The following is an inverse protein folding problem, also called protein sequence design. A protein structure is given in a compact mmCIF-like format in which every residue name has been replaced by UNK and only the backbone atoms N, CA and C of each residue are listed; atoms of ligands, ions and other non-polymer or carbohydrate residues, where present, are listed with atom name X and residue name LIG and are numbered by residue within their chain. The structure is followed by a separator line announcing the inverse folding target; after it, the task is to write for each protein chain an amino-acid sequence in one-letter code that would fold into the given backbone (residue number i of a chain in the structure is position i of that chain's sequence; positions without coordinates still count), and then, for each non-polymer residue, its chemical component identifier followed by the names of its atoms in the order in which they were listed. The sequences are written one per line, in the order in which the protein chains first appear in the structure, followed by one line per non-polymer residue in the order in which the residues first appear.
data_IF_522601054099
#
_entry.id   IF_522601054099
#
_cell.length_a   1.000
_cell.length_b   1.000
_cell.length_c   1.000
_cell.angle_alpha   90.00
_cell.angle_beta   90.00
_cell.angle_gamma   90.00
#
_symmetry.space_group_name_H-M   'P 1'
#
loop_
_entity.id
_entity.type
_entity.pdbx_description
1 polymer ?
#
# COMPACT_ATOMS: atom_id res chain seq x y z
N UNK A 1 68.83 -5.25 41.49
CA UNK A 1 67.04 -5.37 42.19
C UNK A 1 66.07 -5.31 41.14
N UNK A 2 65.48 -6.27 41.03
CA UNK A 2 64.27 -6.35 40.06
C UNK A 2 63.54 -5.33 38.60
N UNK A 3 63.45 -5.56 37.63
CA UNK A 3 63.00 -6.63 36.94
C UNK A 3 62.62 -6.64 35.68
N UNK A 4 62.62 -7.52 35.31
CA UNK A 4 63.60 -8.14 33.62
C UNK A 4 62.49 -7.68 32.23
N UNK A 5 62.74 -7.59 31.01
CA UNK A 5 62.12 -7.81 30.40
C UNK A 5 61.23 -8.58 29.66
N UNK A 6 59.71 -8.93 29.46
CA UNK A 6 59.10 -10.15 29.29
C UNK A 6 58.13 -9.98 27.44
N UNK A 7 58.75 -10.40 26.58
CA UNK A 7 58.10 -10.73 25.14
C UNK A 7 57.04 -11.60 25.17
N UNK A 8 55.71 -11.74 25.17
CA UNK A 8 55.02 -12.54 24.63
C UNK A 8 53.19 -11.28 23.73
N UNK A 9 53.23 -11.51 22.85
CA UNK A 9 52.91 -12.60 21.68
C UNK A 9 51.55 -12.31 21.45
N UNK A 10 50.71 -12.04 20.75
CA UNK A 10 49.97 -12.09 19.62
C UNK A 10 49.14 -11.35 18.86
N UNK A 11 49.43 -11.33 17.60
CA UNK A 11 48.80 -10.46 16.94
C UNK A 11 47.11 -10.63 16.20
N UNK A 12 46.44 -9.31 16.61
CA UNK A 12 45.45 -9.38 16.67
C UNK A 12 45.43 -8.35 15.18
N UNK A 13 45.08 -9.45 14.37
CA UNK A 13 45.15 -9.10 13.20
C UNK A 13 43.23 -8.36 13.01
N UNK A 14 43.03 -7.13 12.51
CA UNK A 14 41.72 -6.66 12.43
C UNK A 14 41.40 -6.82 11.04
N UNK A 15 40.90 -8.41 10.38
CA UNK A 15 40.08 -8.33 9.44
C UNK A 15 38.97 -7.05 9.04
N UNK A 16 39.37 -5.99 8.34
CA UNK A 16 38.59 -5.05 8.06
C UNK A 16 38.20 -5.47 6.58
N UNK A 17 36.58 -6.08 6.91
CA UNK A 17 36.06 -7.00 5.50
C UNK A 17 35.32 -5.39 5.17
N UNK A 18 36.00 -5.07 3.92
CA UNK A 18 35.86 -3.89 2.85
C UNK A 18 34.08 -4.89 2.51
N UNK A 19 33.25 -4.06 2.92
CA UNK A 19 32.10 -4.50 2.23
C UNK A 19 31.70 -3.63 1.42
N UNK A 20 32.35 -4.34 -0.10
CA UNK A 20 32.62 -2.60 -1.68
C UNK A 20 31.13 -2.86 -1.51
N UNK A 21 31.01 -1.82 -1.20
CA UNK A 21 29.52 -1.12 -1.69
C UNK A 21 29.70 -0.83 -3.40
N UNK A 22 29.60 -1.27 -3.87
CA UNK A 22 29.01 -1.04 -5.46
C UNK A 22 28.15 0.28 -5.72
N UNK A 23 28.33 1.29 -5.38
CA UNK A 23 27.13 2.35 -5.53
C UNK A 23 27.68 2.25 -6.99
N UNK A 24 26.87 2.84 -7.98
CA UNK A 24 26.55 2.98 -9.63
C UNK A 24 27.48 4.02 -9.57
N UNK A 25 28.19 4.53 -10.50
CA UNK A 25 29.15 5.81 -10.26
C UNK A 25 27.55 6.73 -11.29
N UNK A 26 27.41 8.01 -10.86
CA UNK A 26 26.66 8.74 -11.77
C UNK A 26 27.43 9.56 -13.14
N UNK A 27 28.40 9.19 -13.76
CA UNK A 27 28.38 9.50 -15.10
C UNK A 27 28.23 8.30 -15.91
N UNK A 28 27.40 7.23 -16.00
CA UNK A 28 27.44 6.07 -16.19
C UNK A 28 27.04 5.76 -17.09
N UNK A 29 27.66 4.85 -18.31
CA UNK A 29 27.29 4.04 -19.26
C UNK A 29 25.71 3.76 -19.22
N UNK A 30 25.75 3.30 -20.24
CA UNK A 30 24.06 2.32 -19.78
C UNK A 30 24.13 1.43 -19.31
N UNK A 31 23.26 1.23 -18.28
CA UNK A 31 23.39 -0.28 -17.58
C UNK A 31 23.19 -1.84 -18.78
N UNK A 32 23.88 -2.66 -17.47
CA UNK A 32 23.71 -4.14 -18.62
C UNK A 32 23.33 -4.95 -17.71
N UNK A 33 22.20 -6.02 -18.23
CA UNK A 33 21.94 -6.98 -17.74
C UNK A 33 22.53 -8.39 -18.39
N UNK A 34 23.11 -8.19 -18.75
CA UNK A 34 24.29 -9.41 -19.27
C UNK A 34 24.47 -10.28 -18.06
N UNK A 35 25.33 -10.01 -16.64
CA UNK A 35 25.02 -10.77 -15.62
C UNK A 35 24.02 -11.08 -14.82
N UNK A 36 23.13 -11.11 -15.68
CA UNK A 36 21.67 -11.37 -14.87
C UNK A 36 20.27 -11.96 -16.26
N UNK A 37 21.00 -11.99 -17.21
CA UNK A 37 20.40 -12.47 -18.40
C UNK A 37 19.88 -14.37 -18.11
N UNK A 38 18.31 -14.75 -18.13
CA UNK A 38 17.88 -15.50 -18.22
C UNK A 38 17.53 -16.01 -16.24
N UNK A 39 17.55 -15.26 -15.32
CA UNK A 39 17.58 -15.29 -14.03
C UNK A 39 16.19 -14.83 -13.49
N UNK A 40 15.47 -15.86 -12.97
CA UNK A 40 14.18 -15.55 -12.63
C UNK A 40 14.59 -14.41 -11.25
N UNK A 41 13.78 -13.38 -11.48
CA UNK A 41 13.44 -12.30 -10.21
C UNK A 41 12.21 -12.46 -9.89
N UNK A 42 11.89 -12.86 -8.53
CA UNK A 42 10.99 -12.74 -7.70
C UNK A 42 10.89 -11.54 -7.45
N UNK A 43 9.99 -10.52 -6.70
CA UNK A 43 9.73 -9.31 -6.50
C UNK A 43 9.68 -9.93 -4.78
N UNK A 44 9.90 -9.37 -3.77
CA UNK A 44 10.01 -10.19 -2.41
C UNK A 44 9.59 -8.26 -1.54
N UNK A 45 10.15 -7.87 -1.83
CA UNK A 45 9.27 -6.86 -1.19
C UNK A 45 9.13 -5.10 -1.53
N UNK A 46 8.21 -4.53 -1.45
CA UNK A 46 7.58 -2.77 -2.00
C UNK A 46 7.74 -2.52 -0.85
N UNK A 47 8.87 -0.84 -1.20
CA UNK A 47 8.33 -0.27 0.23
C UNK A 47 8.73 1.32 0.03
N UNK A 48 8.11 2.21 0.53
CA UNK A 48 8.24 3.53 0.39
C UNK A 48 10.03 3.80 0.95
N UNK A 49 10.34 5.14 0.53
CA UNK A 49 11.78 5.29 1.19
C UNK A 49 11.95 5.94 2.67
N UNK A 50 10.25 5.92 3.41
CA UNK A 50 10.42 5.33 4.74
C UNK A 50 10.94 3.97 5.39
N UNK A 51 10.93 3.25 4.52
CA UNK A 51 11.36 1.87 4.78
C UNK A 51 9.87 1.21 4.77
N UNK A 52 8.76 2.02 5.02
CA UNK A 52 7.50 1.35 5.35
C UNK A 52 7.05 0.42 4.42
N UNK A 53 6.17 -0.57 4.01
CA UNK A 53 5.58 -1.16 3.11
C UNK A 53 3.67 -0.12 3.04
N UNK A 54 3.74 0.93 3.78
CA UNK A 54 2.47 1.62 4.05
C UNK A 54 2.74 2.91 4.04
N UNK A 55 1.59 3.56 3.21
CA UNK A 55 1.51 4.88 3.51
C UNK A 55 1.13 5.57 5.07
N UNK A 56 1.38 7.00 5.70
CA UNK A 56 0.25 7.44 6.27
C UNK A 56 -1.06 7.63 6.01
N UNK A 57 -1.46 7.69 4.62
CA UNK A 57 -2.86 7.31 4.33
C UNK A 57 -3.44 5.81 4.17
N UNK A 58 -2.75 4.68 4.62
CA UNK A 58 -2.97 3.54 4.61
C UNK A 58 -2.47 2.94 3.21
N UNK A 59 -2.17 2.84 2.59
CA UNK A 59 -1.57 2.60 0.86
C UNK A 59 -0.80 1.50 1.62
N UNK A 60 -0.90 0.67 1.01
CA UNK A 60 -0.19 -0.67 1.20
C UNK A 60 0.55 -0.92 -0.80
N UNK A 61 1.93 -1.06 -0.28
CA UNK A 61 2.41 -1.23 -1.65
C UNK A 61 3.04 -2.94 -1.62
N UNK A 62 2.39 -3.22 -2.08
CA UNK A 62 1.92 -5.41 -2.69
C UNK A 62 3.38 -5.62 -3.28
N UNK A 63 4.17 -5.96 -3.52
CA UNK A 63 5.44 -6.63 -4.42
C UNK A 63 4.22 -7.86 -5.22
N UNK A 64 4.67 -7.64 -6.54
CA UNK A 64 3.68 -8.61 -7.51
C UNK A 64 4.57 -9.39 -8.97
N UNK A 65 5.61 -8.36 -8.67
CA UNK A 65 6.68 -8.55 -10.06
C UNK A 65 7.22 -9.57 -10.26
N UNK A 66 7.05 -10.55 -10.78
CA UNK A 66 8.27 -11.80 -11.69
C UNK A 66 8.57 -11.56 -12.81
N UNK A 67 9.72 -11.54 -13.26
CA UNK A 67 10.12 -10.81 -14.47
C UNK A 67 11.79 -12.13 -14.66
N UNK A 68 12.16 -11.81 -15.86
CA UNK A 68 13.97 -11.81 -15.88
C UNK A 68 13.91 -11.06 -17.76
N UNK A 69 15.35 -11.00 -17.15
CA UNK A 69 16.05 -10.15 -18.64
C UNK A 69 16.36 -10.86 -19.39
N UNK A 70 16.18 -10.71 -20.74
CA UNK A 70 16.64 -11.60 -22.06
C UNK A 70 17.94 -10.85 -22.59
N UNK A 71 18.67 -11.52 -23.52
CA UNK A 71 19.47 -11.02 -24.26
C UNK A 71 18.74 -10.04 -25.21
N UNK A 72 19.45 -8.98 -25.47
CA UNK A 72 19.19 -7.87 -26.58
C UNK A 72 18.22 -6.53 -26.21
N UNK A 73 18.33 -6.92 -24.89
CA UNK A 73 18.34 -5.45 -23.73
C UNK A 73 15.85 -5.41 -23.81
N UNK A 74 15.44 -6.98 -23.42
CA UNK A 74 14.07 -6.74 -23.25
C UNK A 74 13.94 -7.64 -21.97
N UNK A 75 13.02 -7.76 -21.65
CA UNK A 75 12.46 -8.63 -20.33
C UNK A 75 10.79 -8.89 -20.36
N UNK A 76 10.70 -10.54 -19.87
CA UNK A 76 9.81 -10.83 -19.80
C UNK A 76 8.86 -10.83 -18.37
N UNK A 77 8.02 -10.43 -18.15
CA UNK A 77 7.22 -9.89 -16.87
C UNK A 77 6.32 -10.96 -16.46
N UNK A 78 5.87 -11.77 -15.92
CA UNK A 78 4.47 -12.32 -15.41
C UNK A 78 3.14 -11.41 -15.83
N UNK A 79 2.38 -12.48 -16.21
CA UNK A 79 1.06 -11.67 -16.31
C UNK A 79 0.01 -12.34 -15.31
N UNK A 80 -0.46 -11.68 -14.14
CA UNK A 80 -1.48 -12.61 -13.75
C UNK A 80 -2.77 -12.83 -14.48
N UNK A 81 -2.99 -11.95 -15.13
CA UNK A 81 -4.28 -12.24 -15.81
C UNK A 81 -4.19 -13.15 -17.16
N UNK A 82 -3.49 -12.89 -17.84
CA UNK A 82 -2.61 -13.64 -19.37
C UNK A 82 -2.19 -15.03 -18.71
N UNK A 83 -1.86 -15.33 -17.44
CA UNK A 83 -1.21 -16.49 -16.65
C UNK A 83 0.03 -16.66 -17.68
N UNK A 84 0.92 -15.77 -18.28
CA UNK A 84 2.02 -16.28 -19.14
C UNK A 84 3.02 -14.88 -18.60
N UNK A 85 4.08 -15.39 -19.01
CA UNK A 85 5.11 -14.26 -19.15
C UNK A 85 4.99 -13.07 -20.44
N UNK A 86 5.05 -11.51 -20.41
CA UNK A 86 4.83 -11.34 -21.59
C UNK A 86 6.16 -10.34 -21.70
N UNK A 87 6.42 -10.52 -22.93
CA UNK A 87 7.47 -9.81 -23.27
C UNK A 87 7.87 -7.96 -23.57
N UNK A 88 8.69 -7.34 -22.87
CA UNK A 88 8.53 -5.83 -23.15
C UNK A 88 10.41 -5.50 -23.45
N UNK A 89 10.27 -4.38 -24.91
CA UNK A 89 11.66 -3.95 -24.95
C UNK A 89 11.93 -2.79 -23.41
N UNK A 90 13.17 -2.93 -23.27
CA UNK A 90 13.56 -1.56 -22.18
C UNK A 90 13.93 -0.74 -23.03
N UNK A 91 13.68 0.68 -22.73
CA UNK A 91 14.12 1.71 -23.34
C UNK A 91 14.96 2.23 -22.52
N UNK A 92 16.12 2.47 -22.30
CA UNK A 92 17.07 3.27 -21.82
C UNK A 92 17.21 4.71 -21.96
N UNK A 93 17.08 5.53 -20.81
CA UNK A 93 17.36 6.65 -20.76
C UNK A 93 18.55 7.20 -19.71
N UNK A 94 18.90 8.13 -20.12
CA UNK A 94 19.97 9.01 -19.02
C UNK A 94 20.29 7.93 -17.78
N UNK A 95 22.01 7.92 -17.38
CA UNK A 95 22.34 7.33 -16.10
C UNK A 95 21.58 5.90 -16.03
N UNK A 96 20.96 5.94 -14.82
CA UNK A 96 20.86 4.16 -14.48
C UNK A 96 18.85 4.08 -14.61
N UNK A 97 18.10 4.89 -15.48
CA UNK A 97 16.62 4.91 -16.12
C UNK A 97 16.49 4.29 -17.08
N UNK A 98 15.67 2.82 -16.79
CA UNK A 98 14.99 2.56 -17.76
C UNK A 98 13.50 2.51 -18.19
N UNK A 99 12.86 2.45 -18.83
CA UNK A 99 11.81 2.50 -18.80
C UNK A 99 11.01 0.67 -19.85
N UNK A 100 10.35 -0.14 -19.00
CA UNK A 100 9.38 -1.06 -19.59
C UNK A 100 8.52 -1.43 -18.91
N UNK A 101 7.16 -1.59 -19.42
CA UNK A 101 6.15 -1.94 -19.03
C UNK A 101 5.50 -0.71 -18.89
N UNK A 102 5.47 0.52 -19.49
CA UNK A 102 4.83 1.59 -18.92
C UNK A 102 5.40 2.08 -17.96
N UNK A 103 6.60 1.48 -17.02
CA UNK A 103 6.69 1.91 -15.92
C UNK A 103 8.03 2.81 -16.23
N UNK A 104 8.28 4.06 -15.13
CA UNK A 104 9.83 4.29 -15.24
C UNK A 104 10.80 3.87 -14.21
N UNK A 105 12.20 3.50 -14.17
CA UNK A 105 12.46 2.83 -12.64
C UNK A 105 13.76 3.06 -13.22
N UNK A 106 15.02 3.46 -12.21
CA UNK A 106 16.15 3.17 -11.70
C UNK A 106 16.68 2.41 -11.34
N UNK A 107 17.63 1.71 -11.87
CA UNK A 107 18.48 0.96 -11.22
C UNK A 107 18.88 1.29 -10.07
N UNK A 108 19.17 0.41 -8.92
CA UNK A 108 19.55 0.90 -7.80
C UNK A 108 20.82 -0.10 -7.44
N UNK A 109 20.64 -1.68 -8.03
CA UNK A 109 21.16 -2.21 -7.46
C UNK A 109 21.18 -3.86 -8.70
N UNK A 110 22.30 -5.00 -9.03
CA UNK A 110 22.34 -5.25 -9.64
C UNK A 110 23.29 -6.57 -9.59
N UNK A 111 22.45 -7.39 -9.21
CA UNK A 111 23.21 -8.58 -9.49
C UNK A 111 22.86 -9.95 -9.60
N UNK A 112 23.43 -11.33 -9.40
CA UNK A 112 22.96 -12.83 -9.62
C UNK A 112 22.18 -12.90 -8.90
N UNK A 113 21.97 -12.28 -7.53
CA UNK A 113 20.94 -12.90 -6.14
C UNK A 113 20.48 -11.74 -6.39
N UNK A 114 20.14 -10.88 -6.23
CA UNK A 114 19.68 -9.85 -6.17
C UNK A 114 19.29 -8.30 -6.90
N UNK A 115 17.80 -8.06 -7.42
CA UNK A 115 17.75 -6.67 -8.00
C UNK A 115 17.03 -5.72 -7.05
N UNK A 116 17.42 -4.59 -7.30
CA UNK A 116 16.73 -3.49 -6.41
C UNK A 116 16.62 -2.25 -7.65
N UNK A 117 15.13 -1.90 -7.77
CA UNK A 117 14.45 -0.77 -8.29
C UNK A 117 13.67 -0.14 -7.76
N UNK A 118 13.81 1.74 -8.18
CA UNK A 118 13.51 2.40 -8.04
C UNK A 118 12.05 2.94 -9.09
N UNK A 119 10.74 2.88 -8.31
CA UNK A 119 10.00 3.09 -9.53
C UNK A 119 9.64 4.80 -9.42
N UNK A 120 9.54 5.62 -10.81
CA UNK A 120 10.01 6.63 -11.03
C UNK A 120 8.74 7.51 -11.33
N UNK A 121 7.73 8.42 -10.52
CA UNK A 121 6.68 9.31 -10.98
C UNK A 121 7.55 10.42 -12.08
N UNK A 122 7.28 10.35 -13.51
CA UNK A 122 7.52 10.95 -14.69
C UNK A 122 6.19 11.96 -15.05
N UNK A 123 6.59 12.81 -15.10
CA UNK A 123 5.55 14.22 -15.08
C UNK A 123 6.30 15.02 -16.08
N UNK A 124 6.04 15.72 -17.24
CA UNK A 124 5.93 16.71 -18.29
C UNK A 124 7.47 16.60 -18.81
N UNK A 125 7.89 15.03 -18.56
CA UNK A 125 9.14 14.28 -19.53
C UNK A 125 10.24 14.57 -18.06
N UNK A 126 10.14 14.80 -17.03
CA UNK A 126 10.89 15.24 -15.74
C UNK A 126 10.83 14.05 -14.94
N UNK A 127 11.32 13.36 -14.13
CA UNK A 127 11.46 12.99 -12.92
C UNK A 127 10.70 13.52 -11.47
N UNK A 128 9.46 13.62 -11.63
CA UNK A 128 9.20 13.99 -9.55
C UNK A 128 10.14 12.98 -8.89
N UNK A 129 10.71 13.75 -7.96
CA UNK A 129 11.60 13.01 -7.12
C UNK A 129 10.75 12.99 -5.88
N UNK A 130 9.67 13.92 -5.76
CA UNK A 130 9.24 14.02 -4.44
C UNK A 130 7.67 12.83 -4.34
N UNK A 131 7.55 12.25 -5.79
CA UNK A 131 6.43 11.15 -5.55
C UNK A 131 7.53 10.23 -6.40
N UNK A 132 8.50 9.72 -6.49
CA UNK A 132 9.68 8.96 -6.83
C UNK A 132 10.03 8.45 -5.89
N UNK A 133 9.35 7.79 -4.57
CA UNK A 133 9.76 7.27 -3.17
C UNK A 133 9.27 5.69 -2.87
N UNK A 134 9.05 4.85 -3.68
CA UNK A 134 8.74 3.52 -4.00
C UNK A 134 10.43 2.69 -4.20
N UNK A 135 10.27 1.64 -3.77
CA UNK A 135 11.74 0.63 -4.22
C UNK A 135 11.14 -0.49 -3.97
N UNK A 136 11.89 -1.53 -5.04
CA UNK A 136 10.82 -2.97 -5.44
C UNK A 136 12.54 -3.72 -4.89
N UNK A 137 12.57 -4.65 -4.29
CA UNK A 137 13.76 -5.72 -3.76
C UNK A 137 13.30 -7.16 -4.33
N UNK A 138 13.77 -7.62 -5.12
CA UNK A 138 13.64 -9.03 -5.59
C UNK A 138 15.25 -9.97 -5.67
N UNK A 139 14.71 -10.82 -5.33
CA UNK A 139 15.57 -11.98 -5.58
C UNK A 139 15.50 -12.92 -6.34
N UNK A 140 16.50 -13.32 -6.82
CA UNK A 140 16.69 -14.61 -7.68
C UNK A 140 15.68 -16.03 -7.26
N UNK A 141 15.25 -16.63 -8.15
CA UNK A 141 14.95 -17.99 -7.39
C UNK A 141 16.11 -19.20 -7.02
N UNK A 142 17.27 -19.17 -7.79
CA UNK A 142 18.27 -19.79 -7.20
C UNK A 142 18.71 -19.25 -5.47
N UNK A 143 18.53 -17.65 -5.56
CA UNK A 143 19.08 -17.54 -4.24
C UNK A 143 17.84 -17.61 -3.38
N UNK A 144 16.97 -17.76 -3.34
CA UNK A 144 15.35 -18.06 -2.77
C UNK A 144 16.04 -19.61 -1.96
N UNK A 145 15.82 -20.33 -2.97
CA UNK A 145 15.74 -21.67 -2.71
C UNK A 145 17.03 -22.19 -2.20
N UNK A 146 18.27 -21.73 -2.35
CA UNK A 146 19.66 -22.28 -2.78
C UNK A 146 20.26 -21.96 -1.01
N UNK A 147 20.14 -20.84 -0.69
CA UNK A 147 20.84 -19.81 -0.03
C UNK A 147 19.64 -19.33 1.21
N UNK A 148 18.58 -18.65 1.05
CA UNK A 148 17.18 -18.61 1.98
C UNK A 148 17.21 -19.31 2.42
N UNK A 149 16.40 -20.63 1.59
CA UNK A 149 15.82 -21.91 1.70
C UNK A 149 14.29 -21.17 2.46
N UNK A 150 14.09 -20.01 1.44
CA UNK A 150 12.87 -18.99 2.04
C UNK A 150 11.63 -18.86 0.42
N UNK A 151 10.40 -19.41 1.03
CA UNK A 151 9.52 -19.30 0.44
C UNK A 151 9.78 -17.23 -0.12
N UNK A 152 9.20 -17.34 -1.02
CA UNK A 152 8.60 -15.81 -1.41
C UNK A 152 7.65 -15.07 -1.05
N UNK A 153 6.71 -15.72 -0.77
CA UNK A 153 5.23 -15.28 -0.35
C UNK A 153 5.30 -15.04 0.89
N UNK A 154 6.11 -15.70 2.33
CA UNK A 154 6.49 -15.46 3.62
C UNK A 154 7.37 -13.74 3.39
N UNK A 155 8.14 -13.40 2.47
CA UNK A 155 8.94 -12.58 2.60
C UNK A 155 8.08 -11.61 1.86
N UNK A 156 7.26 -11.39 1.26
CA UNK A 156 6.02 -10.68 0.48
C UNK A 156 5.20 -9.90 1.65
N UNK A 157 4.97 -10.48 3.18
CA UNK A 157 4.24 -10.18 4.04
C UNK A 157 5.06 -9.10 5.05
N UNK A 158 4.14 -8.24 5.19
CA UNK A 158 4.44 -7.23 6.38
C UNK A 158 5.23 -7.89 7.23
N UNK A 159 6.46 -6.93 7.61
CA UNK A 159 7.29 -6.86 8.69
C UNK A 159 6.57 -6.62 10.66
N UNK A 160 7.33 -6.91 11.08
CA UNK A 160 7.31 -6.40 12.49
C UNK A 160 7.07 -5.21 12.74
N UNK A 161 8.44 -3.79 11.99
CA UNK A 161 8.19 -2.87 11.74
C UNK A 161 7.19 -2.35 11.00
N UNK A 162 6.34 -3.17 9.76
CA UNK A 162 5.09 -2.76 9.56
C UNK A 162 3.82 -2.87 10.10
N UNK A 163 3.84 -3.53 11.16
CA UNK A 163 3.07 -3.61 12.32
C UNK A 163 2.82 -2.90 13.07
N UNK A 164 4.39 -2.56 14.16
CA UNK A 164 4.66 -1.46 15.04
C UNK A 164 4.11 0.40 14.11
N UNK A 165 4.77 0.49 13.19
CA UNK A 165 4.41 1.79 11.98
C UNK A 165 2.44 2.13 12.10
N UNK A 166 1.74 1.10 11.83
CA UNK A 166 0.41 0.75 11.53
C UNK A 166 -0.40 0.61 13.00
N UNK A 167 0.26 0.01 13.93
CA UNK A 167 -0.29 0.19 15.07
C UNK A 167 -0.10 1.85 16.00
N UNK A 168 1.07 2.52 15.50
CA UNK A 168 1.19 4.32 15.91
C UNK A 168 0.02 5.11 15.15
N UNK A 169 -0.44 4.21 13.99
CA UNK A 169 -1.15 5.08 13.16
C UNK A 169 -2.73 4.94 13.60
N UNK A 170 -3.12 3.83 13.95
CA UNK A 170 -4.07 3.12 14.91
C UNK A 170 -4.58 4.18 16.13
N UNK A 171 -3.23 4.28 17.15
CA UNK A 171 -3.21 4.44 17.86
C UNK A 171 -3.61 6.03 18.00
N UNK A 172 -3.08 7.03 17.16
CA UNK A 172 -3.64 8.58 16.62
C UNK A 172 -4.70 8.28 16.44
N UNK A 173 -5.58 8.14 15.12
CA UNK A 173 -7.05 7.92 14.46
C UNK A 173 -7.95 7.61 15.26
N UNK A 174 -7.74 6.45 16.60
CA UNK A 174 -8.43 6.32 17.51
C UNK A 174 -8.53 7.12 18.82
N UNK A 175 -7.63 7.59 19.08
CA UNK A 175 -7.52 8.83 20.16
C UNK A 175 -8.67 10.32 19.19
N UNK A 176 -8.45 10.29 18.13
CA UNK A 176 -9.32 11.43 17.06
C UNK A 176 -9.96 10.79 16.42
N UNK A 177 -10.93 10.26 16.36
CA UNK A 177 -11.75 9.35 15.85
C UNK A 177 -12.96 10.10 15.15
N UNK A 178 -13.16 11.28 15.62
CA UNK A 178 -13.85 12.12 15.12
C UNK A 178 -13.52 13.56 14.17
N UNK A 179 -12.11 13.23 13.89
CA UNK A 179 -10.98 14.16 13.02
C UNK A 179 -10.85 13.52 11.84
N UNK A 180 -11.65 13.86 10.78
CA UNK A 180 -11.16 13.22 9.27
C UNK A 180 -9.68 12.86 9.33
N UNK A 181 -8.63 14.70 9.37
CA UNK A 181 -7.76 14.50 8.79
C UNK A 181 -6.55 13.69 10.02
N UNK A 182 -6.74 12.97 11.03
CA UNK A 182 -6.24 12.20 11.49
C UNK A 182 -6.43 10.48 11.23
N UNK A 183 -7.57 10.49 10.22
CA UNK A 183 -8.01 8.87 10.25
C UNK A 183 -7.02 8.20 8.99
N UNK A 184 -7.26 6.86 8.79
CA UNK A 184 -6.38 6.62 7.91
C UNK A 184 -7.35 5.33 6.93
N UNK A 185 -6.93 5.05 5.99
CA UNK A 185 -7.89 3.89 5.08
C UNK A 185 -7.68 2.86 5.53
N UNK A 186 -8.49 1.91 5.97
CA UNK A 186 -8.26 0.24 6.19
C UNK A 186 -7.87 -0.61 5.23
N UNK A 187 -6.91 -1.74 5.21
CA UNK A 187 -7.02 -3.02 4.02
C UNK A 187 -7.69 -3.56 4.29
N UNK A 188 -8.55 -3.93 5.33
CA UNK A 188 -10.11 -4.73 5.21
C UNK A 188 -10.81 -3.40 5.99
N UNK A 189 -11.45 -2.86 4.81
CA UNK A 189 -12.76 -2.25 4.83
C UNK A 189 -13.93 -2.52 5.74
N UNK A 190 -14.53 -1.27 6.81
CA UNK A 190 -15.73 -1.67 7.04
C UNK A 190 -16.46 -2.54 6.33
N UNK A 191 -17.27 -3.53 7.48
CA UNK A 191 -18.38 -4.70 7.19
C UNK A 191 -19.70 -4.02 7.89
N UNK A 192 -20.61 -4.16 6.77
CA UNK A 192 -22.00 -3.95 7.17
C UNK A 192 -22.94 -4.94 7.01
N UNK A 193 -23.68 -5.77 8.25
CA UNK A 193 -23.82 -6.62 8.31
C UNK A 193 -25.73 -6.63 8.64
N UNK A 194 -26.23 -6.33 7.88
CA UNK A 194 -28.20 -6.52 8.58
C UNK A 194 -28.26 -7.39 9.59
N UNK A 195 -29.34 -6.28 10.44
CA UNK A 195 -29.81 -7.05 11.47
C UNK A 195 -31.69 -7.61 11.31
N UNK A 196 -31.84 -6.53 10.07
CA UNK A 196 -32.96 -6.22 9.64
C UNK A 196 -33.49 -6.22 8.23
N UNK A 197 -34.44 -7.23 7.70
CA UNK A 197 -34.79 -6.91 6.82
C UNK A 197 -35.69 -5.29 6.07
N UNK A 198 -35.69 -4.55 6.44
CA UNK A 198 -35.79 -3.42 6.18
C UNK A 198 -34.67 -2.37 6.08
N UNK A 199 -33.37 -3.11 6.42
CA UNK A 199 -32.04 -1.84 5.65
C UNK A 199 -31.32 -2.92 4.88
N UNK A 200 -30.96 -2.31 4.14
CA UNK A 200 -29.87 -3.91 2.92
C UNK A 200 -28.71 -2.51 3.09
N UNK A 201 -27.14 -2.74 3.32
CA UNK A 201 -26.05 -2.15 3.22
C UNK A 201 -25.17 -3.06 2.15
N UNK A 202 -24.61 -2.79 0.88
CA UNK A 202 -23.42 -3.14 0.57
C UNK A 202 -22.65 -2.53 -0.05
N UNK A 203 -21.56 -2.83 -0.20
CA UNK A 203 -20.32 -2.24 -0.83
C UNK A 203 -20.23 -1.70 -2.26
N UNK A 204 -20.27 -0.82 -2.44
CA UNK A 204 -19.92 -0.42 -4.16
C UNK A 204 -18.48 -0.79 -4.39
N UNK A 205 -18.61 -1.71 -5.63
CA UNK A 205 -17.54 -1.78 -6.04
C UNK A 205 -17.63 -1.35 -7.94
N UNK A 206 -17.08 -0.71 -8.33
CA UNK A 206 -16.82 -0.02 -9.35
C UNK A 206 -17.21 -0.79 -10.40
N UNK A 207 -17.79 -0.68 -11.65
CA UNK A 207 -17.73 -1.44 -12.74
C UNK A 207 -16.56 -1.89 -13.50
N UNK A 208 -16.71 -3.33 -13.52
CA UNK A 208 -15.39 -3.53 -14.18
C UNK A 208 -15.36 -3.27 -15.69
N UNK A 209 -13.90 -2.64 -15.98
CA UNK A 209 -14.06 -1.95 -17.39
C UNK A 209 -13.72 -0.43 -17.91
N UNK A 210 -13.97 0.23 -15.99
CA UNK A 210 -14.00 1.77 -16.08
C UNK A 210 -12.83 2.37 -16.74
N UNK A 211 -12.27 3.35 -17.64
CA UNK A 211 -10.64 3.67 -17.49
C UNK A 211 -10.46 3.95 -16.37
N UNK A 212 -9.09 3.81 -16.23
CA UNK A 212 -8.46 3.90 -14.17
C UNK A 212 -9.22 3.07 -13.41
N UNK A 213 -9.94 2.39 -13.42
CA UNK A 213 -10.08 1.79 -12.42
C UNK A 213 -8.61 0.47 -12.25
N UNK A 214 -8.71 0.68 -10.51
CA UNK A 214 -7.68 -0.33 -10.18
C UNK A 214 -8.19 -0.80 -9.04
N UNK A 215 -8.67 -2.29 -8.71
CA UNK A 215 -9.51 -3.20 -7.71
C UNK A 215 -8.51 -2.97 -6.59
N UNK A 216 -7.07 -2.95 -6.93
CA UNK A 216 -6.31 -3.23 -5.63
C UNK A 216 -6.40 -1.78 -5.11
N UNK A 217 -6.54 -0.81 -5.09
CA UNK A 217 -7.07 0.91 -4.57
C UNK A 217 -8.50 0.79 -4.18
N UNK A 218 -9.03 -0.29 -3.83
CA UNK A 218 -10.84 0.65 -3.72
C UNK A 218 -11.17 0.18 -2.09
N UNK A 219 -10.02 -0.04 -1.12
CA UNK A 219 -10.43 -0.21 0.11
C UNK A 219 -9.72 1.29 0.61
N UNK A 220 -8.95 2.44 -0.30
CA UNK A 220 -8.64 3.43 -0.03
C UNK A 220 -10.03 4.27 0.19
N UNK A 221 -10.81 3.93 -0.44
CA UNK A 221 -11.74 5.63 -0.33
C UNK A 221 -13.52 4.22 -0.20
N UNK A 222 -13.49 3.37 0.41
CA UNK A 222 -14.87 2.51 0.56
C UNK A 222 -15.88 3.56 0.38
N UNK A 223 -17.10 3.12 -0.72
CA UNK A 223 -18.37 3.41 -0.66
C UNK A 223 -19.13 2.46 -0.67
N UNK A 224 -20.58 2.84 0.03
CA UNK A 224 -21.55 2.10 0.51
C UNK A 224 -22.73 2.25 0.32
N UNK A 225 -23.48 1.43 -0.29
CA UNK A 225 -25.04 1.82 -0.54
C UNK A 225 -25.71 1.34 0.49
N UNK A 226 -26.55 2.27 1.10
CA UNK A 226 -27.95 1.43 1.91
C UNK A 226 -29.04 1.93 1.72
N UNK A 227 -29.94 0.75 1.75
CA UNK A 227 -31.27 1.57 1.63
C UNK A 227 -32.62 0.59 3.16
N UNK A 228 -32.79 1.88 3.48
CA UNK A 228 -33.78 1.82 4.83
C UNK A 228 -35.18 1.71 4.49
N UNK A 229 -36.14 0.59 4.57
CA UNK A 229 -37.17 0.69 3.94
C UNK A 229 -38.10 0.89 5.14
N UNK A 230 -39.41 1.65 4.96
CA UNK A 230 -40.48 1.84 6.11
C UNK A 230 -39.76 3.11 7.05
N UNK A 231 -39.34 3.93 5.98
CA UNK A 231 -38.53 4.93 6.84
C UNK A 231 -39.64 5.94 7.27
N UNK A 232 -38.98 7.02 8.00
CA UNK A 232 -39.87 8.12 8.34
C UNK A 232 -40.66 8.81 7.06
N UNK A 233 -39.67 9.51 6.53
CA UNK A 233 -40.13 9.65 4.87
C UNK A 233 -38.89 9.71 4.07
N UNK A 234 -39.09 9.82 2.36
CA UNK A 234 -38.32 9.58 1.44
C UNK A 234 -36.70 10.93 1.87
N UNK A 235 -35.85 9.91 1.32
CA UNK A 235 -34.69 10.97 1.56
C UNK A 235 -34.12 9.84 0.38
N UNK A 236 -32.50 10.68 -0.04
CA UNK A 236 -31.53 10.71 -0.17
C UNK A 236 -30.35 11.19 0.11
N UNK A 237 -29.19 10.85 0.75
CA UNK A 237 -28.09 11.55 1.18
C UNK A 237 -26.69 11.01 0.87
N UNK A 238 -26.04 11.99 0.66
CA UNK A 238 -24.10 11.54 0.32
C UNK A 238 -23.44 11.99 0.70
N UNK A 239 -22.89 11.46 2.18
CA UNK A 239 -22.23 11.77 2.87
C UNK A 239 -21.16 10.91 3.46
N UNK A 240 -19.99 11.35 4.20
CA UNK A 240 -18.83 10.63 4.64
C UNK A 240 -19.50 10.23 6.11
N UNK A 241 -18.74 9.09 6.50
CA UNK A 241 -18.75 9.07 7.85
C UNK A 241 -17.40 8.18 8.56
N UNK A 242 -17.43 8.79 9.92
CA UNK A 242 -16.11 8.13 10.97
C UNK A 242 -16.59 7.06 11.38
N UNK A 243 -15.75 5.81 11.40
CA UNK A 243 -16.24 4.46 11.83
C UNK A 243 -15.13 4.24 13.04
N UNK A 244 -15.49 4.57 14.03
CA UNK A 244 -14.50 4.49 14.79
C UNK A 244 -13.84 2.86 14.98
N UNK A 245 -12.73 2.57 15.85
CA UNK A 245 -12.48 1.15 16.13
C UNK A 245 -13.39 0.17 16.93
N UNK A 246 -14.22 0.65 17.38
CA UNK A 246 -15.48 -0.11 17.91
C UNK A 246 -16.80 -0.08 16.91
N UNK A 247 -16.51 0.22 16.00
CA UNK A 247 -17.67 0.43 15.42
C UNK A 247 -18.53 1.47 15.32
N UNK A 248 -18.56 2.47 16.34
CA UNK A 248 -19.07 4.00 16.48
C UNK A 248 -19.46 4.63 14.86
N UNK A 249 -20.48 5.40 14.73
CA UNK A 249 -20.19 6.18 13.59
C UNK A 249 -20.74 7.84 14.28
N UNK A 250 -19.68 8.82 13.28
CA UNK A 250 -20.16 9.71 13.49
C UNK A 250 -20.09 10.48 12.18
N UNK A 251 -20.95 11.44 12.10
CA UNK A 251 -20.95 12.13 10.45
C UNK A 251 -20.18 13.02 10.19
N UNK A 252 -19.42 12.92 9.04
CA UNK A 252 -17.64 13.31 8.11
C UNK A 252 -18.33 14.58 7.50
N UNK A 253 -17.75 14.85 6.43
CA UNK A 253 -18.44 15.56 5.30
C UNK A 253 -19.57 15.53 4.45
N UNK A 254 -20.16 16.26 3.72
CA UNK A 254 -21.22 16.49 3.05
C UNK A 254 -21.27 17.58 2.14
N UNK A 255 -21.71 17.69 1.12
CA UNK A 255 -22.15 18.39 0.15
C UNK A 255 -22.91 19.57 0.80
N UNK A 256 -22.36 21.36 0.66
CA UNK A 256 -23.40 21.84 0.88
C UNK A 256 -23.47 23.36 0.00
N UNK A 257 -24.49 23.87 0.14
CA UNK A 257 -24.69 24.84 -0.62
C UNK A 257 -24.42 26.71 0.22
N UNK A 258 -24.65 26.19 1.93
CA UNK A 258 -24.25 27.32 2.83
C UNK A 258 -23.87 27.12 4.41
N UNK A 259 -23.25 27.38 5.01
CA UNK A 259 -22.62 27.46 6.32
C UNK A 259 -23.66 27.29 7.33
N UNK A 260 -24.70 28.47 7.16
CA UNK A 260 -25.77 28.00 8.31
C UNK A 260 -26.72 26.45 8.34
N UNK A 261 -26.62 26.03 7.44
CA UNK A 261 -27.53 25.12 7.22
C UNK A 261 -26.54 24.02 7.65
N UNK A 262 -25.43 23.89 7.82
CA UNK A 262 -24.55 22.32 8.55
C UNK A 262 -24.58 21.65 10.15
N UNK A 263 -24.97 22.68 11.06
CA UNK A 263 -25.27 22.18 12.11
C UNK A 263 -26.13 21.34 12.38
N UNK A 264 -27.60 21.85 11.70
CA UNK A 264 -29.27 20.95 11.32
C UNK A 264 -28.66 20.13 10.45
N UNK A 265 -28.06 20.12 9.87
CA UNK A 265 -28.13 18.93 8.73
C UNK A 265 -26.98 17.83 9.11
N UNK A 266 -26.19 17.94 10.08
CA UNK A 266 -25.34 17.40 10.28
C UNK A 266 -26.28 16.13 11.61
N UNK A 267 -27.30 17.14 12.55
CA UNK A 267 -27.61 16.42 13.35
C UNK A 267 -29.04 15.35 12.96
N UNK A 268 -29.52 16.08 11.92
CA UNK A 268 -30.36 15.19 11.30
C UNK A 268 -28.93 13.70 10.18
N UNK A 269 -28.32 14.05 9.91
CA UNK A 269 -27.97 12.49 9.51
C UNK A 269 -27.26 12.29 10.63
N UNK A 270 -27.13 12.48 11.39
CA UNK A 270 -26.28 11.86 12.96
C UNK A 270 -27.89 10.97 13.56
N UNK A 271 -28.37 12.08 13.32
CA UNK A 271 -29.83 11.14 14.11
C UNK A 271 -30.40 9.66 13.16
N UNK A 272 -29.86 9.61 12.04
CA UNK A 272 -30.30 8.77 11.11
C UNK A 272 -29.16 7.41 11.29
N UNK A 273 -27.81 8.14 11.40
CA UNK A 273 -27.05 6.72 11.96
C UNK A 273 -27.66 6.29 12.94
N UNK A 274 -27.49 7.09 14.37
CA UNK A 274 -27.78 6.59 15.73
C UNK A 274 -29.37 5.87 15.26
N UNK A 275 -30.16 5.86 14.73
CA UNK A 275 -32.23 5.56 15.00
C UNK A 275 -31.42 4.30 14.10
N UNK A 276 -31.38 4.01 12.75
CA UNK A 276 -31.42 3.08 11.77
C UNK A 276 -29.96 2.52 11.99
N UNK A 277 -28.65 2.91 11.56
CA UNK A 277 -27.75 1.91 11.00
C UNK A 277 -27.07 1.32 12.34
N UNK A 278 -26.81 2.22 13.24
CA UNK A 278 -26.26 1.69 15.27
C UNK A 278 -27.24 0.62 15.48
N UNK A 279 -28.57 0.40 15.33
CA UNK A 279 -29.82 -0.36 15.65
C UNK A 279 -29.92 -1.47 14.75
N UNK A 280 -29.41 -1.56 13.29
CA UNK A 280 -30.37 -2.42 12.22
C UNK A 280 -29.08 -2.86 11.37
N UNK A 281 -27.60 -2.32 12.18
CA UNK A 281 -26.67 -3.12 11.09
C UNK A 281 -25.67 -3.70 12.49
N UNK A 282 -25.20 -4.84 11.96
CA UNK A 282 -23.94 -5.32 12.77
C UNK A 282 -22.63 -4.53 11.87
N UNK A 283 -22.00 -3.78 12.75
CA UNK A 283 -20.38 -2.94 12.10
C UNK A 283 -19.18 -3.41 12.90
N UNK A 284 -18.74 -4.03 11.52
CA UNK A 284 -17.37 -4.79 11.64
C UNK A 284 -16.82 -3.24 11.57
N UNK A 285 -15.26 -3.07 12.44
CA UNK A 285 -14.74 -1.54 12.27
C UNK A 285 -13.38 -2.06 11.07
N UNK A 286 -13.20 -1.24 10.44
CA UNK A 286 -11.71 -1.24 9.52
C UNK A 286 -10.65 -1.23 10.03
N UNK A 287 -9.78 -2.70 9.74
CA UNK A 287 -8.85 -2.96 10.34
C UNK A 287 -7.50 -3.13 9.45
N UNK A 288 -6.08 -3.20 9.74
CA UNK A 288 -5.13 -2.90 8.63
C UNK A 288 -4.28 -3.78 9.54
N UNK A 289 -3.48 -5.07 9.33
CA UNK A 289 -2.82 -6.52 9.82
C UNK A 289 -3.43 -7.07 10.81
N UNK A 290 -4.81 -6.48 10.96
CA UNK A 290 -5.68 -7.35 12.02
C UNK A 290 -5.80 -6.04 12.89
N UNK A 291 -5.36 -5.29 13.34
CA UNK A 291 -5.61 -3.97 14.22
C UNK A 291 -6.87 -3.47 13.66
N UNK A 292 -7.95 -2.99 14.63
CA UNK A 292 -9.35 -2.19 14.13
C UNK A 292 -8.51 -0.75 14.32
N UNK A 293 -9.15 -0.10 13.68
CA UNK A 293 -8.86 1.75 13.94
C UNK A 293 -10.14 2.47 13.00
N UNK A 294 -9.85 3.81 13.95
CA UNK A 294 -11.15 4.17 12.68
C UNK A 294 -10.64 4.77 11.25
N UNK A 295 -11.96 5.24 10.51
CA UNK A 295 -11.76 5.08 9.23
C UNK A 295 -12.62 6.28 8.82
N UNK A 296 -12.43 6.85 7.83
CA UNK A 296 -13.74 7.09 6.74
C UNK A 296 -13.99 6.44 5.34
N UNK A 297 -15.05 6.12 5.10
CA UNK A 297 -16.13 5.48 4.14
C UNK A 297 -17.19 6.52 3.52
N UNK A 298 -17.57 6.51 2.69
CA UNK A 298 -18.90 7.11 1.46
C UNK A 298 -19.73 6.54 2.05
N UNK A 299 -20.76 7.33 2.03
CA UNK A 299 -22.19 6.36 2.37
C UNK A 299 -23.21 7.23 1.36
N UNK A 300 -23.82 6.46 0.56
CA UNK A 300 -24.96 6.90 -0.21
C UNK A 300 -25.87 6.13 0.13
N UNK A 301 -26.83 6.86 1.15
CA UNK A 301 -28.25 6.74 2.51
C UNK A 301 -29.52 6.55 1.76
N UNK A 302 -30.15 5.58 1.38
CA UNK A 302 -31.76 6.53 0.79
C UNK A 302 -32.54 5.44 1.91
N UNK A 303 -33.67 6.39 2.55
CA UNK A 303 -34.84 6.06 2.91
C UNK A 303 -35.85 5.94 1.80
N UNK A 304 -37.08 5.29 2.22
CA UNK A 304 -38.12 4.42 1.38
C UNK A 304 -39.45 4.61 2.18
N UNK A 305 -40.59 5.51 2.67
CA UNK A 305 -41.28 5.41 3.47
C UNK A 305 -42.21 4.33 3.65
N UNK A 306 -42.14 3.32 2.35
CA UNK A 306 -43.28 2.39 2.01
C UNK A 306 -42.95 1.41 3.02
#
# INVERSE_FOLDING_TARGET
MLHTIGKCGCCAVLLIIFVSCNRLDPKSKRPSFKGVEGIKFIEVRREFNTGYSFSEHGFQQVPEWKLYFLPGDSVKIYSPFEKRYIFYPIYFDHAQVINFAREWLRLIHVNKDSLVLQLLKVQSKQVNKELSTVYMRFYSEGYLNNVLHANADSLKKPKLKDTIFIRRLANRSNKHSKNADSLFSARKPVVFRSKNPNITAFRRSAPKGEPGYKPHLEYLNPEYDVEIKKAYKDFDYNFTVLVDSSGNMTVGSFAFLEKEFEAPRRRVLQGILDVYLEKFLDITPGSTLGIPHATEIMLHLRGIKN
#
